data_IF_061078610602
#
_entry.id   IF_061078610602
#
_cell.length_a   1.000
_cell.length_b   1.000
_cell.length_c   1.000
_cell.angle_alpha   90.00
_cell.angle_beta   90.00
_cell.angle_gamma   90.00
#
_symmetry.space_group_name_H-M   'P 1'
#
loop_
_entity.id
_entity.type
_entity.pdbx_description
1 polymer ?
#
# COMPACT_ATOMS: atom_id res chain seq x y z
N UNK A 1 -9.63 36.16 0.02
CA UNK A 1 -9.07 35.34 0.38
C UNK A 1 -10.62 33.80 0.15
N UNK A 2 -10.49 33.28 -0.73
CA UNK A 2 -11.62 32.16 -1.32
C UNK A 2 -11.12 30.99 -0.05
N UNK A 3 -12.48 30.66 0.58
CA UNK A 3 -12.38 29.81 1.56
C UNK A 3 -12.64 28.44 0.59
N UNK A 4 -10.87 27.60 0.56
CA UNK A 4 -10.96 26.44 -0.11
C UNK A 4 -11.35 25.46 0.72
N UNK A 5 -12.44 24.71 0.21
CA UNK A 5 -13.06 23.60 1.04
C UNK A 5 -11.92 22.84 1.33
N UNK A 6 -11.38 22.26 2.16
CA UNK A 6 -10.54 21.47 2.42
C UNK A 6 -11.33 20.00 2.08
N UNK A 7 -12.47 19.63 2.34
CA UNK A 7 -13.41 18.58 2.65
C UNK A 7 -12.95 18.26 0.72
N UNK A 8 -13.13 18.78 -0.32
CA UNK A 8 -12.79 19.09 -1.96
C UNK A 8 -11.39 18.29 -2.25
N UNK A 9 -10.78 18.64 -1.31
CA UNK A 9 -8.87 18.52 -1.60
C UNK A 9 -8.67 17.05 -0.73
N UNK A 10 -9.55 16.99 0.39
CA UNK A 10 -9.05 15.60 1.31
C UNK A 10 -9.58 14.40 0.18
N UNK A 11 -10.51 13.93 -0.09
CA UNK A 11 -10.99 13.11 -1.25
C UNK A 11 -9.97 13.20 -2.62
N UNK A 12 -9.41 13.72 -3.07
CA UNK A 12 -8.57 13.96 -4.61
C UNK A 12 -7.68 13.45 -4.22
N UNK A 13 -6.78 14.24 -3.25
CA UNK A 13 -5.50 13.66 -2.71
C UNK A 13 -4.73 12.27 -1.49
N UNK A 14 -6.29 11.84 -1.05
CA UNK A 14 -6.24 10.55 -0.93
C UNK A 14 -6.00 9.82 -1.69
N UNK A 15 -7.00 9.95 -2.50
CA UNK A 15 -7.79 8.91 -3.24
C UNK A 15 -6.20 8.64 -4.25
N UNK A 16 -5.41 9.12 -4.99
CA UNK A 16 -4.46 9.52 -5.52
C UNK A 16 -3.48 8.98 -5.30
N UNK A 17 -3.13 9.28 -4.04
CA UNK A 17 -2.08 8.98 -3.28
C UNK A 17 -1.99 7.24 -2.83
N UNK A 18 -2.95 7.24 -2.46
CA UNK A 18 -3.76 5.42 -2.06
C UNK A 18 -3.67 4.84 -3.52
N UNK A 19 -3.42 4.82 -4.57
CA UNK A 19 -3.44 4.34 -5.54
C UNK A 19 -2.15 4.44 -5.94
N UNK A 20 -1.53 5.09 -5.61
CA UNK A 20 0.38 5.13 -6.50
C UNK A 20 0.36 5.65 -7.77
N UNK A 21 1.59 5.21 -8.12
CA UNK A 21 2.11 5.34 -10.02
C UNK A 21 1.07 4.90 -10.80
N UNK A 22 0.07 3.61 -10.46
CA UNK A 22 0.00 2.34 -10.79
C UNK A 22 -1.82 3.24 -11.40
N UNK A 23 -2.05 4.41 -11.22
CA UNK A 23 -3.21 5.17 -11.53
C UNK A 23 -2.83 5.75 -13.42
N UNK A 24 -2.79 4.82 -14.19
CA UNK A 24 -1.93 5.51 -15.66
C UNK A 24 -3.21 4.90 -16.47
N UNK A 25 -3.27 6.11 -16.45
CA UNK A 25 -4.66 6.79 -17.90
C UNK A 25 -5.79 7.01 -17.46
N UNK A 26 -6.20 7.04 -16.16
CA UNK A 26 -7.45 7.46 -15.52
C UNK A 26 -7.51 9.61 -16.04
N UNK A 27 -8.21 9.30 -17.51
CA UNK A 27 -8.31 10.37 -17.63
C UNK A 27 -10.03 11.31 -16.75
N UNK A 28 -9.58 11.66 -15.86
CA UNK A 28 -10.63 12.52 -15.13
C UNK A 28 -11.16 13.64 -15.95
N UNK A 29 -12.36 13.97 -15.96
CA UNK A 29 -13.19 14.38 -17.24
C UNK A 29 -12.92 16.27 -16.74
N UNK A 30 -12.44 16.41 -18.09
CA UNK A 30 -11.82 17.87 -17.93
C UNK A 30 -12.49 19.02 -17.30
N UNK A 31 -12.11 19.80 -16.62
CA UNK A 31 -12.54 20.73 -15.65
C UNK A 31 -12.29 21.62 -17.16
N UNK A 32 -12.93 22.38 -17.58
CA UNK A 32 -12.85 23.56 -18.63
C UNK A 32 -11.84 24.13 -18.24
N UNK A 33 -11.29 24.51 -16.84
CA UNK A 33 -11.04 25.93 -17.19
C UNK A 33 -9.04 25.16 -16.00
N UNK A 34 -8.70 24.49 -16.02
CA UNK A 34 -7.56 23.89 -15.84
C UNK A 34 -6.76 23.19 -17.06
N UNK A 35 -5.36 23.90 -16.69
CA UNK A 35 -4.18 23.24 -18.11
C UNK A 35 -3.32 22.19 -17.32
N UNK A 36 -3.87 21.83 -16.34
CA UNK A 36 -2.83 21.05 -15.72
C UNK A 36 -3.74 20.01 -14.79
N UNK A 37 -3.51 19.03 -15.00
CA UNK A 37 -4.74 17.82 -14.47
C UNK A 37 -4.39 18.03 -12.76
N UNK A 38 -5.58 18.11 -12.11
CA UNK A 38 -5.65 18.50 -10.83
C UNK A 38 -5.47 18.17 -9.53
N UNK A 39 -4.59 16.89 -9.85
CA UNK A 39 -3.31 16.45 -9.15
C UNK A 39 -2.13 16.97 -8.90
N UNK A 40 -1.72 17.65 -9.78
CA UNK A 40 -0.50 18.26 -9.88
C UNK A 40 -0.53 19.62 -8.80
N UNK A 41 -2.05 20.60 -8.89
CA UNK A 41 -1.93 21.27 -7.73
C UNK A 41 -1.85 20.67 -6.54
N UNK A 42 -2.23 19.76 -6.33
CA UNK A 42 -2.97 18.90 -4.98
C UNK A 42 -0.80 18.46 -4.64
N UNK A 43 -0.24 17.63 -5.71
CA UNK A 43 1.29 17.43 -5.54
C UNK A 43 1.37 18.33 -5.36
N UNK A 44 1.94 19.95 -5.64
CA UNK A 44 2.99 20.75 -5.40
C UNK A 44 2.55 21.66 -3.58
N UNK A 45 1.17 21.44 -3.93
CA UNK A 45 0.37 22.07 -2.27
C UNK A 45 1.09 21.22 -1.03
N UNK A 46 1.18 19.51 -1.63
CA UNK A 46 1.27 18.81 -0.45
C UNK A 46 2.85 18.82 -0.22
N UNK A 47 4.37 19.38 -1.15
CA UNK A 47 5.22 19.60 -1.36
C UNK A 47 5.38 21.07 -0.74
N UNK A 48 4.85 22.16 -0.35
CA UNK A 48 5.20 23.10 -0.48
C UNK A 48 4.45 23.55 1.09
N UNK A 49 3.42 23.41 1.34
CA UNK A 49 2.63 23.47 2.31
C UNK A 49 3.60 23.24 3.74
N UNK A 50 4.24 22.34 4.27
CA UNK A 50 5.11 22.32 5.39
C UNK A 50 4.32 21.95 6.71
N UNK A 51 3.01 21.00 6.20
CA UNK A 51 2.36 20.68 7.58
C UNK A 51 2.56 18.96 8.19
N UNK A 52 2.78 18.89 9.25
CA UNK A 52 2.94 18.22 9.84
C UNK A 52 1.30 16.84 9.67
N UNK A 53 0.67 17.19 8.97
CA UNK A 53 -0.58 15.95 8.75
C UNK A 53 0.08 15.39 7.24
N UNK A 54 1.08 15.93 6.80
CA UNK A 54 1.54 15.09 5.59
C UNK A 54 2.09 13.40 5.90
N UNK A 55 2.84 13.76 7.24
CA UNK A 55 3.42 12.29 7.82
C UNK A 55 2.52 11.73 8.62
N UNK A 56 1.44 11.90 9.09
CA UNK A 56 0.68 11.27 9.73
C UNK A 56 -0.81 10.65 8.27
N UNK A 57 -0.60 11.21 7.01
CA UNK A 57 -1.23 11.04 6.41
C UNK A 57 -0.40 9.85 5.23
N UNK A 58 0.80 9.74 5.63
CA UNK A 58 1.72 9.27 4.63
C UNK A 58 1.94 7.52 5.51
N UNK A 59 1.59 7.94 7.02
CA UNK A 59 1.42 6.86 7.96
C UNK A 59 0.26 6.27 7.84
N UNK A 60 -0.77 6.63 7.67
CA UNK A 60 -2.09 6.18 7.47
C UNK A 60 -2.63 5.17 5.76
N UNK A 61 -1.51 5.85 4.82
CA UNK A 61 -1.66 5.53 3.48
C UNK A 61 -0.53 4.17 3.70
N UNK A 62 0.28 4.20 4.45
CA UNK A 62 0.97 2.81 4.68
C UNK A 62 0.27 1.95 5.01
N UNK A 63 -0.49 2.18 6.11
CA UNK A 63 -1.35 1.02 6.80
C UNK A 63 -2.55 0.80 6.34
N UNK A 64 -3.09 1.26 5.45
CA UNK A 64 -4.19 1.09 4.61
C UNK A 64 -3.29 -0.26 3.21
N UNK A 65 -2.54 0.15 2.41
CA UNK A 65 -1.66 -0.46 1.76
C UNK A 65 -1.16 -1.76 2.39
N UNK A 66 -0.61 -1.63 3.88
CA UNK A 66 -0.65 -3.06 4.56
C UNK A 66 -1.50 -3.87 4.51
N UNK A 67 -3.01 -3.17 5.14
CA UNK A 67 -4.38 -3.88 5.47
C UNK A 67 -4.59 -4.25 3.91
N UNK A 68 -5.00 -3.49 3.31
CA UNK A 68 -5.69 -4.22 1.80
C UNK A 68 -4.37 -4.54 0.99
N UNK A 69 -3.47 -4.32 0.55
CA UNK A 69 -2.90 -4.52 -0.55
C UNK A 69 -2.92 -3.31 -1.38
N UNK A 70 -2.66 -3.63 -2.60
CA UNK A 70 -2.73 -2.70 -3.96
C UNK A 70 -4.28 -3.18 -4.71
N UNK A 71 -5.45 -2.13 -4.31
CA UNK A 71 -6.64 -3.21 -4.73
C UNK A 71 -6.40 -3.40 -6.52
N UNK A 72 -5.84 -2.23 -7.08
CA UNK A 72 -5.54 -2.51 -8.90
C UNK A 72 -4.35 -3.53 -9.04
N UNK A 73 -3.85 -3.98 -8.01
CA UNK A 73 -2.84 -5.32 -8.82
C UNK A 73 -2.73 -6.47 -7.31
N UNK A 74 -3.94 -7.07 -7.51
CA UNK A 74 -4.13 -7.91 -6.82
C UNK A 74 -3.69 -9.01 -6.84
N UNK A 75 -2.80 -9.41 -6.00
CA UNK A 75 -2.46 -10.72 -5.96
C UNK A 75 -2.75 -12.21 -5.88
N UNK A 76 -2.86 -13.37 -6.78
CA UNK A 76 -3.38 -14.15 -6.83
C UNK A 76 -2.27 -15.51 -6.29
N UNK A 77 -3.02 -15.98 -4.94
CA UNK A 77 -1.64 -17.07 -4.25
C UNK A 77 -1.34 -18.28 -4.83
N UNK A 78 -0.44 -18.55 -5.59
CA UNK A 78 -0.11 -19.60 -5.66
C UNK A 78 -0.15 -20.86 -4.50
N UNK A 79 -1.20 -22.01 -4.54
CA UNK A 79 -0.59 -22.63 -3.37
C UNK A 79 0.50 -23.44 -3.34
N UNK A 80 1.64 -23.77 -4.30
CA UNK A 80 2.75 -24.34 -3.89
C UNK A 80 3.75 -23.40 -3.27
N UNK A 81 3.46 -22.18 -3.18
CA UNK A 81 4.28 -21.54 -2.88
C UNK A 81 3.99 -21.60 -0.79
N UNK A 82 2.50 -22.29 -0.20
CA UNK A 82 2.15 -22.31 0.95
C UNK A 82 2.70 -23.77 1.47
N UNK A 83 3.95 -23.97 1.48
CA UNK A 83 5.08 -24.94 2.00
C UNK A 83 5.06 -24.72 3.30
N UNK A 84 4.93 -25.83 4.07
CA UNK A 84 5.03 -25.92 5.49
C UNK A 84 6.20 -24.82 6.21
N UNK A 85 7.09 -24.96 5.72
CA UNK A 85 8.52 -23.67 6.12
C UNK A 85 7.44 -22.01 5.99
N UNK A 86 6.69 -21.94 4.91
CA UNK A 86 6.30 -20.49 4.68
C UNK A 86 5.40 -20.58 5.43
N UNK A 87 4.51 -21.05 5.55
CA UNK A 87 3.18 -21.49 6.53
C UNK A 87 3.66 -21.00 8.34
N UNK A 88 4.31 -22.25 8.62
CA UNK A 88 5.53 -21.83 10.01
C UNK A 88 5.70 -20.41 10.17
N UNK A 89 6.18 -20.20 9.38
CA UNK A 89 7.02 -18.36 9.45
C UNK A 89 5.49 -17.51 9.47
N UNK A 90 4.92 -17.56 8.92
CA UNK A 90 3.66 -16.91 8.86
C UNK A 90 2.73 -16.79 10.11
N UNK A 91 2.96 -17.90 10.41
CA UNK A 91 2.15 -18.43 11.67
C UNK A 91 2.90 -17.31 13.04
N UNK A 92 4.06 -17.75 12.64
CA UNK A 92 4.82 -17.39 13.76
C UNK A 92 4.93 -16.22 13.95
N UNK A 93 5.11 -15.09 12.66
CA UNK A 93 5.06 -13.73 12.40
C UNK A 93 4.03 -12.92 13.03
N UNK A 94 2.64 -13.57 12.86
CA UNK A 94 1.19 -13.28 13.35
C UNK A 94 0.93 -13.21 14.55
N UNK A 95 1.18 -14.43 15.47
CA UNK A 95 1.10 -14.45 16.66
C UNK A 95 1.57 -13.97 17.53
N UNK A 96 3.25 -14.26 17.05
CA UNK A 96 4.37 -12.94 18.09
C UNK A 96 3.79 -11.37 17.97
N UNK A 97 3.42 -11.02 16.54
CA UNK A 97 3.25 -9.69 16.04
C UNK A 97 4.90 -9.42 15.49
N UNK A 98 5.40 -10.08 15.45
CA UNK A 98 7.22 -10.02 15.24
C UNK A 98 6.67 -9.71 13.53
N UNK A 99 6.49 -8.48 13.40
CA UNK A 99 6.72 -8.03 11.84
C UNK A 99 7.89 -7.68 11.26
N UNK A 100 8.64 -7.61 12.15
CA UNK A 100 10.35 -7.03 11.59
C UNK A 100 10.85 -8.34 11.18
N UNK A 101 10.29 -9.32 11.55
CA UNK A 101 10.52 -11.11 10.78
C UNK A 101 10.12 -10.87 9.13
N UNK A 102 9.56 -10.36 8.36
CA UNK A 102 9.15 -10.16 7.14
C UNK A 102 9.80 -10.38 5.82
N UNK A 103 11.21 -9.98 5.99
CA UNK A 103 12.09 -9.97 5.58
C UNK A 103 12.48 -11.69 5.52
N UNK A 104 13.00 -12.55 6.33
CA UNK A 104 12.73 -13.81 6.41
C UNK A 104 11.66 -14.76 5.71
N UNK A 105 10.36 -14.07 5.67
CA UNK A 105 9.20 -14.47 5.06
C UNK A 105 9.42 -14.62 3.71
N UNK A 106 9.79 -13.56 3.13
CA UNK A 106 10.20 -13.18 1.43
C UNK A 106 11.39 -14.56 1.16
N UNK A 107 12.79 -14.33 2.09
CA UNK A 107 13.16 -15.50 1.55
C UNK A 107 12.49 -16.72 1.41
N UNK A 108 12.09 -17.30 2.75
CA UNK A 108 11.18 -18.55 2.34
C UNK A 108 10.00 -18.64 1.14
N UNK A 109 9.24 -17.49 0.65
CA UNK A 109 8.64 -17.66 -0.43
C UNK A 109 9.80 -17.87 -1.82
N UNK A 110 10.43 -17.09 -2.19
CA UNK A 110 11.89 -16.92 -2.65
C UNK A 110 11.80 -18.54 -3.05
N UNK A 111 12.29 -19.39 -1.87
CA UNK A 111 12.15 -20.59 -1.75
C UNK A 111 11.77 -21.41 -2.46
N UNK A 112 10.43 -21.60 -2.20
CA UNK A 112 9.13 -21.79 -2.76
C UNK A 112 8.72 -21.89 -3.91
N UNK A 113 9.78 -20.86 -4.62
CA UNK A 113 9.47 -20.69 -5.83
C UNK A 113 8.83 -19.18 -6.19
N UNK A 114 8.25 -18.82 -5.49
CA UNK A 114 7.30 -17.70 -5.55
C UNK A 114 7.93 -16.51 -5.86
N UNK A 115 7.61 -15.99 -7.39
CA UNK A 115 8.14 -15.19 -8.44
C UNK A 115 7.25 -13.17 -8.35
N UNK A 116 6.21 -13.65 -7.49
CA UNK A 116 5.46 -12.30 -7.59
C UNK A 116 6.03 -10.74 -6.50
N UNK A 117 6.63 -10.19 -7.76
CA UNK A 117 6.99 -9.22 -7.32
C UNK A 117 6.62 -8.18 -6.26
N UNK A 118 5.06 -8.26 -5.73
CA UNK A 118 4.58 -6.84 -5.03
C UNK A 118 4.31 -7.80 -3.67
N UNK A 119 4.28 -9.17 -3.43
CA UNK A 119 4.34 -9.81 -1.99
C UNK A 119 5.87 -10.09 -1.47
N UNK A 120 6.93 -10.24 -2.84
CA UNK A 120 8.23 -10.25 -2.23
C UNK A 120 8.34 -8.66 -1.78
N UNK A 121 8.20 -7.68 -2.75
CA UNK A 121 8.64 -6.18 -2.34
C UNK A 121 8.17 -5.66 -0.84
N UNK A 122 7.32 -6.19 -0.71
CA UNK A 122 5.71 -5.41 0.39
C UNK A 122 6.69 -6.26 1.95
N UNK A 123 7.13 -7.79 1.96
CA UNK A 123 8.08 -8.01 2.94
C UNK A 123 9.07 -7.58 3.46
N UNK A 124 9.57 -6.99 2.41
CA UNK A 124 11.40 -6.73 2.09
C UNK A 124 11.60 -5.00 2.59
N UNK A 125 10.56 -4.10 1.95
CA UNK A 125 10.41 -2.54 1.69
C UNK A 125 9.74 -1.92 2.45
N UNK A 126 8.71 -2.40 3.00
CA UNK A 126 7.96 -1.78 4.06
C UNK A 126 8.01 -1.97 5.31
N UNK A 127 8.17 -0.89 6.13
CA UNK A 127 8.47 -0.87 7.47
C UNK A 127 7.25 -0.71 8.02
N UNK A 128 5.94 -0.16 7.89
CA UNK A 128 4.64 -0.10 8.76
C UNK A 128 3.45 -1.62 8.43
N UNK A 129 3.80 -2.40 9.71
CA UNK A 129 2.87 -3.45 9.60
C UNK A 129 2.08 -3.36 10.42
N UNK A 130 0.80 -3.69 10.30
CA UNK A 130 -0.29 -4.47 11.34
C UNK A 130 -0.49 -5.81 11.29
N UNK A 131 -1.44 -5.81 11.93
CA UNK A 131 -2.58 -7.12 12.33
C UNK A 131 -3.45 -6.55 10.98
N UNK A 132 -3.69 -7.55 10.14
CA UNK A 132 -4.22 -7.54 8.98
C UNK A 132 -3.41 -7.19 8.15
N UNK A 133 -2.11 -7.60 8.33
CA UNK A 133 -1.28 -7.28 6.85
C UNK A 133 -1.36 -8.56 5.74
N UNK A 134 -1.58 -7.80 4.44
CA UNK A 134 -2.28 -8.67 3.42
C UNK A 134 -1.32 -9.54 3.02
N UNK A 135 -0.39 -10.02 2.78
CA UNK A 135 0.62 -10.95 2.57
C UNK A 135 1.08 -12.05 3.66
N UNK A 136 0.64 -11.72 4.92
CA UNK A 136 0.06 -12.89 5.83
C UNK A 136 -1.13 -13.67 5.48
N UNK A 137 -2.40 -12.42 5.52
CA UNK A 137 -3.50 -12.79 5.54
C UNK A 137 -3.72 -13.84 4.39
N UNK A 138 -3.15 -13.34 3.56
CA UNK A 138 -3.04 -14.16 2.05
C UNK A 138 -2.85 -15.64 1.98
N UNK A 139 -1.59 -15.89 2.73
CA UNK A 139 -0.49 -17.24 3.07
C UNK A 139 -1.67 -17.59 4.70
N UNK A 140 -2.34 -16.90 4.85
CA UNK A 140 -3.10 -17.73 6.13
C UNK A 140 -4.58 -17.80 6.02
N UNK A 141 -4.81 -17.57 4.84
CA UNK A 141 -6.61 -17.69 4.18
C UNK A 141 -7.40 -16.47 5.04
N UNK A 142 -6.88 -15.84 5.57
CA UNK A 142 -7.33 -14.85 6.71
C UNK A 142 -8.42 -13.82 6.25
N UNK A 143 -7.98 -13.31 5.14
CA UNK A 143 -8.55 -12.25 3.90
C UNK A 143 -9.76 -12.54 4.06
#
# INVERSE_FOLDING_TARGET
>A
MRNLDLHHYFGKGACFWVAGKDVGNWEIPNDSNKTKPAWEDVAELAITGGARWHTELEAFCKLVRCIYGNPFHPVSLDPSWQTPTVLAVAQGIYADRAFDRLPTLADALEESGCDDPGLLNHCRTEKVHARGCWAIDLLLGMG
#
